data_IF_496368139045
#
_entry.id   IF_496368139045
#
_cell.length_a   1.000
_cell.length_b   1.000
_cell.length_c   1.000
_cell.angle_alpha   90.00
_cell.angle_beta   90.00
_cell.angle_gamma   90.00
#
_symmetry.space_group_name_H-M   'P 1'
#
loop_
_entity.id
_entity.type
_entity.pdbx_description
1 polymer ?
#
# COMPACT_ATOMS: atom_id res chain seq x y z
N UNK A 1 -1.22 -3.97 -0.67
CA UNK A 1 -1.20 -5.48 -0.84
C UNK A 1 0.31 -5.85 -0.72
N UNK A 2 1.43 -5.82 -1.41
CA UNK A 2 2.68 -6.23 -0.95
C UNK A 2 2.88 -6.01 0.74
N UNK A 3 2.94 -4.50 0.80
CA UNK A 3 3.50 -4.07 2.03
C UNK A 3 2.37 -4.82 3.31
N UNK A 4 1.18 -5.21 3.48
CA UNK A 4 0.40 -6.17 4.12
C UNK A 4 0.53 -7.46 3.95
N UNK A 5 1.28 -8.19 2.98
CA UNK A 5 1.83 -9.28 2.90
C UNK A 5 3.15 -9.18 3.66
N UNK A 6 3.81 -8.35 3.54
CA UNK A 6 4.96 -8.13 3.68
C UNK A 6 5.48 -8.05 5.29
N UNK A 7 4.58 -7.13 5.71
CA UNK A 7 4.17 -7.10 7.53
C UNK A 7 3.77 -7.99 8.11
N UNK A 8 2.67 -8.99 7.30
CA UNK A 8 2.07 -10.15 7.41
C UNK A 8 3.66 -11.76 7.70
N UNK A 9 4.38 -10.89 6.57
CA UNK A 9 5.69 -12.02 6.82
C UNK A 9 6.36 -11.42 8.08
N UNK A 10 6.66 -10.43 8.11
CA UNK A 10 7.18 -10.00 9.88
C UNK A 10 6.94 -10.68 10.80
N UNK A 11 5.21 -10.98 10.93
CA UNK A 11 4.40 -11.58 11.95
C UNK A 11 5.06 -13.05 11.90
N UNK A 12 4.32 -13.62 10.58
CA UNK A 12 5.09 -14.99 10.34
C UNK A 12 6.55 -15.76 11.03
N UNK A 13 7.51 -14.88 10.67
CA UNK A 13 8.95 -14.87 11.21
C UNK A 13 9.33 -14.95 12.77
N UNK A 14 7.94 -14.10 13.53
CA UNK A 14 7.99 -14.43 14.84
C UNK A 14 9.29 -12.84 15.32
N UNK A 15 9.62 -12.12 14.86
CA UNK A 15 9.97 -10.97 14.77
C UNK A 15 8.89 -10.29 15.11
N UNK A 16 8.01 -10.62 16.21
CA UNK A 16 7.59 -8.95 16.80
C UNK A 16 8.66 -8.06 16.72
N UNK A 17 8.63 -6.72 16.13
CA UNK A 17 9.55 -6.04 17.21
C UNK A 17 9.56 -5.97 18.46
N UNK A 18 10.52 -7.37 19.11
CA UNK A 18 10.83 -7.16 20.55
C UNK A 18 11.75 -5.88 20.74
N UNK A 19 11.27 -4.93 21.14
CA UNK A 19 12.36 -3.69 21.97
C UNK A 19 13.50 -4.65 22.18
N UNK A 20 14.28 -4.18 21.23
CA UNK A 20 15.91 -4.62 21.63
C UNK A 20 16.55 -3.36 21.28
N UNK A 21 16.23 -1.94 21.95
CA UNK A 21 17.04 -0.78 21.92
C UNK A 21 18.86 -1.33 22.11
N UNK A 22 19.47 -1.94 21.73
CA UNK A 22 20.82 -1.92 21.98
C UNK A 22 21.41 -2.34 20.41
N UNK A 23 21.03 -2.17 19.34
CA UNK A 23 21.56 -2.00 18.06
C UNK A 23 21.07 -1.23 16.85
N UNK A 24 21.26 0.05 17.55
CA UNK A 24 20.88 1.38 16.25
C UNK A 24 22.06 0.81 15.10
N UNK A 25 21.72 0.03 14.08
CA UNK A 25 22.66 -0.10 12.60
C UNK A 25 21.45 -0.02 11.90
N UNK A 26 21.42 0.68 10.60
CA UNK A 26 20.80 0.52 9.91
C UNK A 26 21.82 0.07 8.73
N UNK A 27 20.55 -0.95 7.72
CA UNK A 27 21.46 -1.66 6.50
C UNK A 27 21.41 -3.18 6.57
N UNK A 28 20.70 -3.51 5.27
CA UNK A 28 20.73 -5.02 4.87
C UNK A 28 19.93 -6.10 5.95
N UNK A 29 19.41 -6.13 6.49
CA UNK A 29 18.68 -7.08 7.33
C UNK A 29 18.28 -8.28 6.58
N UNK A 30 19.00 -9.32 7.15
CA UNK A 30 18.21 -10.23 6.32
C UNK A 30 16.88 -10.42 6.07
N UNK A 31 16.20 -10.31 7.31
CA UNK A 31 14.49 -10.19 7.89
C UNK A 31 14.08 -9.77 6.46
N UNK A 32 14.28 -8.61 6.23
CA UNK A 32 13.38 -7.65 5.55
C UNK A 32 13.65 -8.32 4.02
N UNK A 33 15.24 -8.97 3.51
CA UNK A 33 15.10 -9.55 2.02
C UNK A 33 14.27 -11.07 1.89
N UNK A 34 14.22 -11.80 3.32
CA UNK A 34 13.04 -12.95 3.56
C UNK A 34 11.85 -12.31 3.52
N UNK A 35 11.40 -11.18 4.09
CA UNK A 35 9.84 -10.81 4.05
C UNK A 35 9.71 -10.38 2.37
N UNK A 36 10.47 -9.58 1.91
CA UNK A 36 10.50 -9.00 0.15
C UNK A 36 10.25 -10.56 -0.59
N UNK A 37 11.05 -11.36 -0.15
CA UNK A 37 11.04 -12.60 -0.94
C UNK A 37 9.36 -13.71 -0.32
N UNK A 38 9.32 -13.51 0.49
CA UNK A 38 7.65 -14.07 0.80
C UNK A 38 6.56 -13.03 -0.10
N UNK A 39 6.69 -12.21 0.54
CA UNK A 39 5.47 -11.47 -0.34
C UNK A 39 5.34 -11.24 -1.87
N UNK A 40 6.94 -11.56 -2.81
CA UNK A 40 6.75 -11.65 -3.68
C UNK A 40 6.11 -13.62 -4.23
N UNK A 41 6.47 -14.13 -3.46
CA UNK A 41 6.12 -15.34 -3.72
C UNK A 41 4.40 -15.85 -3.64
N UNK A 42 4.16 -15.25 -2.16
CA UNK A 42 2.57 -14.90 -2.19
C UNK A 42 1.82 -14.37 -3.48
N UNK A 43 2.49 -13.21 -3.58
CA UNK A 43 1.81 -12.64 -4.68
C UNK A 43 1.68 -13.20 -5.98
N UNK A 44 3.22 -13.71 -6.37
CA UNK A 44 3.42 -13.62 -7.75
C UNK A 44 4.21 -15.04 -7.94
N UNK A 45 3.61 -15.91 -7.47
CA UNK A 45 4.28 -17.44 -7.09
C UNK A 45 4.91 -17.83 -8.22
N UNK A 46 6.21 -18.25 -8.46
CA UNK A 46 7.48 -18.84 -9.39
C UNK A 46 7.23 -19.38 -10.53
N UNK A 47 6.45 -20.89 -10.26
CA UNK A 47 6.09 -22.26 -10.97
C UNK A 47 4.87 -21.45 -11.90
N UNK A 48 3.77 -20.58 -11.41
CA UNK A 48 2.87 -20.06 -12.30
C UNK A 48 3.52 -19.09 -12.98
N UNK A 49 4.16 -17.71 -12.03
CA UNK A 49 4.59 -17.10 -13.17
C UNK A 49 5.39 -17.20 -14.16
N UNK A 50 6.32 -18.52 -14.07
CA UNK A 50 6.87 -18.70 -15.44
C UNK A 50 5.97 -19.49 -15.98
N UNK A 51 5.30 -19.92 -16.13
CA UNK A 51 4.27 -20.48 -16.88
C UNK A 51 3.50 -19.76 -17.84
N UNK A 52 3.07 -18.04 -16.69
CA UNK A 52 2.36 -17.26 -17.90
C UNK A 52 3.37 -16.26 -18.59
N UNK A 53 4.52 -16.42 -17.85
CA UNK A 53 5.43 -15.53 -18.90
C UNK A 53 5.69 -16.20 -20.58
N UNK A 54 5.43 -17.57 -20.26
CA UNK A 54 6.26 -18.26 -21.63
C UNK A 54 5.13 -17.71 -22.88
N UNK A 55 3.60 -17.46 -22.17
CA UNK A 55 2.76 -17.18 -22.92
C UNK A 55 2.81 -15.40 -23.89
N UNK A 56 2.98 -14.41 -22.64
CA UNK A 56 3.30 -13.00 -22.62
C UNK A 56 3.93 -12.64 -21.70
N UNK A 57 4.87 -11.45 -22.10
CA UNK A 57 5.91 -10.53 -21.42
C UNK A 57 5.31 -9.32 -21.42
N UNK A 58 3.86 -9.29 -21.84
CA UNK A 58 3.45 -7.84 -21.41
C UNK A 58 3.12 -8.08 -19.78
N UNK A 59 3.92 -6.61 -18.77
CA UNK A 59 3.68 -6.88 -17.48
C UNK A 59 1.92 -6.07 -17.04
N UNK A 60 1.11 -4.93 -17.82
CA UNK A 60 0.06 -4.98 -17.99
C UNK A 60 -1.18 -5.89 -17.74
N UNK A 61 -1.10 -7.09 -18.79
CA UNK A 61 -1.54 -8.35 -18.57
C UNK A 61 -1.39 -9.36 -17.40
N UNK A 62 -0.55 -9.12 -17.66
CA UNK A 62 0.06 -10.10 -15.66
C UNK A 62 -0.33 -9.91 -15.17
N UNK A 63 -0.13 -8.48 -14.44
CA UNK A 63 -0.82 -7.70 -13.32
C UNK A 63 -2.09 -7.58 -12.90
N UNK A 64 -3.11 -7.84 -14.48
CA UNK A 64 -4.81 -8.12 -13.81
C UNK A 64 -4.47 -9.60 -13.45
N UNK A 65 -3.85 -10.69 -13.81
CA UNK A 65 -3.99 -12.05 -13.08
C UNK A 65 -3.36 -12.41 -11.95
N UNK A 66 -2.37 -11.58 -11.30
CA UNK A 66 -1.35 -11.65 -9.99
C UNK A 66 -2.07 -10.57 -9.45
N UNK A 67 -3.23 -9.96 -9.84
CA UNK A 67 -3.59 -8.53 -8.88
C UNK A 67 -2.94 -7.61 -8.19
N UNK A 68 -1.83 -7.26 -8.67
CA UNK A 68 -0.69 -6.46 -8.14
C UNK A 68 -0.65 -5.58 -9.33
N UNK A 69 0.73 -4.28 -8.91
CA UNK A 69 0.95 -3.25 -10.17
C UNK A 69 1.66 -4.00 -11.12
N UNK A 70 2.06 -3.12 -12.55
CA UNK A 70 2.87 -4.18 -13.11
C UNK A 70 4.19 -3.62 -12.70
N UNK A 71 4.61 -2.65 -11.70
CA UNK A 71 5.59 -2.42 -11.37
C UNK A 71 6.33 -3.91 -10.24
N UNK A 72 5.35 -4.46 -9.76
CA UNK A 72 5.22 -5.81 -8.93
C UNK A 72 6.03 -6.83 -9.63
N UNK A 73 5.13 -6.93 -10.85
CA UNK A 73 5.46 -8.00 -11.91
C UNK A 73 6.61 -7.67 -12.62
N UNK A 74 7.34 -6.69 -13.26
CA UNK A 74 8.36 -6.31 -13.45
C UNK A 74 9.41 -6.66 -12.59
N UNK A 75 9.21 -6.70 -11.80
CA UNK A 75 10.00 -6.29 -10.39
C UNK A 75 10.28 -8.70 -10.22
N UNK A 76 9.23 -9.02 -9.90
CA UNK A 76 9.15 -10.09 -9.81
C UNK A 76 10.05 -11.12 -11.13
N UNK A 77 9.88 -10.41 -12.39
CA UNK A 77 10.57 -10.79 -13.79
C UNK A 77 11.85 -10.86 -13.35
N UNK A 78 12.45 -9.32 -13.08
CA UNK A 78 13.58 -9.35 -12.57
C UNK A 78 14.31 -10.24 -11.81
N UNK A 79 13.84 -10.06 -10.59
CA UNK A 79 14.03 -11.19 -9.35
C UNK A 79 14.23 -12.64 -9.84
N UNK A 80 13.52 -13.31 -10.52
CA UNK A 80 13.59 -14.88 -11.98
C UNK A 80 14.54 -14.58 -12.58
N UNK A 81 15.40 -13.70 -12.67
CA UNK A 81 16.25 -13.44 -14.37
C UNK A 81 15.67 -13.64 -15.44
N UNK A 82 14.38 -13.16 -15.71
CA UNK A 82 13.76 -13.14 -16.82
C UNK A 82 13.86 -12.26 -17.53
N UNK A 83 14.07 -10.83 -16.97
CA UNK A 83 14.42 -9.56 -17.96
C UNK A 83 15.96 -9.01 -17.19
N UNK A 84 16.56 -7.98 -18.19
CA UNK A 84 18.05 -7.19 -17.84
C UNK A 84 17.46 -6.31 -16.67
N UNK A 85 18.51 -5.70 -15.74
CA UNK A 85 18.32 -4.73 -14.81
C UNK A 85 17.72 -3.44 -15.91
N UNK A 86 18.51 -3.32 -17.37
CA UNK A 86 17.87 -2.15 -18.00
C UNK A 86 17.14 -2.21 -18.35
N UNK A 87 16.50 -2.95 -18.86
CA UNK A 87 15.19 -3.53 -19.08
C UNK A 87 13.53 -3.30 -18.28
N UNK A 88 14.09 -3.67 -17.10
CA UNK A 88 13.24 -3.82 -16.17
C UNK A 88 13.31 -1.85 -16.00
N UNK A 89 14.38 -1.31 -15.61
CA UNK A 89 14.49 0.50 -15.46
C UNK A 89 13.72 1.18 -16.66
N UNK A 90 14.11 0.52 -17.72
CA UNK A 90 13.38 1.28 -18.74
C UNK A 90 11.65 1.28 -18.58
N UNK A 91 11.54 -0.40 -18.45
CA UNK A 91 9.90 -0.66 -18.03
C UNK A 91 8.82 0.64 -17.37
N UNK A 92 9.87 0.47 -15.93
CA UNK A 92 9.61 1.20 -14.57
C UNK A 92 9.61 2.79 -14.78
N UNK A 93 10.58 3.64 -15.59
CA UNK A 93 10.66 4.73 -15.90
C UNK A 93 9.71 5.18 -16.95
N UNK A 94 9.52 4.53 -17.69
CA UNK A 94 8.18 5.14 -18.89
C UNK A 94 6.58 4.81 -18.22
N UNK A 95 6.47 3.57 -17.22
CA UNK A 95 5.41 3.70 -16.66
C UNK A 95 5.14 4.28 -15.52
N UNK A 96 6.09 5.17 -15.00
CA UNK A 96 5.64 6.63 -13.75
C UNK A 96 5.70 6.89 -14.69
N UNK A 97 6.37 7.81 -15.86
CA UNK A 97 5.76 8.60 -16.65
C UNK A 97 4.11 8.96 -17.17
N UNK A 98 4.00 7.79 -17.80
CA UNK A 98 2.49 7.61 -17.71
C UNK A 98 1.51 8.00 -17.06
N UNK A 99 2.02 7.41 -15.80
CA UNK A 99 1.08 7.79 -14.26
C UNK A 99 1.09 9.15 -14.40
N UNK A 100 2.39 9.56 -14.37
CA UNK A 100 2.29 10.97 -13.98
C UNK A 100 1.48 12.05 -14.95
N UNK A 101 1.90 11.66 -16.13
CA UNK A 101 0.60 12.25 -17.34
C UNK A 101 -0.59 12.06 -17.38
N UNK A 102 -1.13 10.88 -16.62
CA UNK A 102 -2.37 10.86 -16.62
C UNK A 102 -2.63 11.41 -15.19
N UNK A 103 -2.04 11.74 -14.39
CA UNK A 103 -2.35 12.65 -13.16
C UNK A 103 -2.40 13.83 -13.73
N UNK A 104 -1.92 14.26 -14.46
CA UNK A 104 -1.56 16.03 -14.68
C UNK A 104 -3.09 16.09 -15.94
N UNK A 105 -3.33 15.14 -16.37
CA UNK A 105 -4.62 15.07 -16.95
C UNK A 105 -5.97 14.97 -16.18
N UNK A 106 -5.97 14.32 -15.21
CA UNK A 106 -7.03 14.41 -14.40
C UNK A 106 -6.85 15.99 -13.72
N UNK A 107 -7.66 16.66 -13.74
CA UNK A 107 -7.93 18.14 -13.32
C UNK A 107 -7.37 18.26 -12.03
N UNK A 108 -7.29 19.41 -11.48
CA UNK A 108 -7.47 19.34 -10.15
C UNK A 108 -8.21 19.50 -9.35
N UNK A 109 -8.64 18.57 -8.47
CA UNK A 109 -9.33 18.09 -7.26
C UNK A 109 -10.25 17.09 -7.01
N UNK A 110 -9.58 16.43 -5.73
CA UNK A 110 -10.48 15.29 -5.53
C UNK A 110 -11.35 16.02 -4.37
N UNK A 111 -12.34 15.92 -4.09
CA UNK A 111 -13.82 16.44 -2.94
C UNK A 111 -12.64 15.84 -1.79
N UNK A 112 -12.54 16.19 -0.68
CA UNK A 112 -11.48 16.18 0.28
C UNK A 112 -12.42 15.28 1.21
N UNK A 113 -13.71 15.66 0.90
CA UNK A 113 -14.90 14.89 2.12
C UNK A 113 -14.76 13.87 1.57
N UNK A 114 -15.22 13.81 0.36
CA UNK A 114 -15.74 12.91 -0.16
C UNK A 114 -14.36 11.62 -0.31
N UNK A 115 -13.38 11.83 -0.21
CA UNK A 115 -11.88 11.09 -0.14
C UNK A 115 -11.65 10.83 1.50
N UNK A 116 -11.99 11.82 2.39
CA UNK A 116 -12.06 10.91 4.09
C UNK A 116 -13.10 10.33 4.46
N UNK A 117 -14.37 10.37 3.84
CA UNK A 117 -15.47 9.60 4.16
C UNK A 117 -15.36 8.24 3.74
N UNK A 118 -14.50 7.93 2.43
CA UNK A 118 -13.97 6.88 1.98
C UNK A 118 -12.78 6.00 2.54
N UNK A 119 -11.81 6.88 3.21
CA UNK A 119 -10.70 6.67 3.95
C UNK A 119 -11.19 6.27 5.73
N UNK A 120 -11.70 7.28 6.12
CA UNK A 120 -12.54 6.56 7.77
C UNK A 120 -13.17 6.09 7.29
N UNK A 121 -14.06 5.46 6.68
CA UNK A 121 -15.28 4.87 6.51
C UNK A 121 -16.68 5.76 7.43
N UNK A 122 -17.94 5.80 6.99
CA UNK A 122 -18.95 5.99 7.77
C UNK A 122 -19.23 5.66 8.86
N UNK A 123 -19.08 4.37 9.36
CA UNK A 123 -19.55 3.56 10.30
C UNK A 123 -18.48 4.15 11.35
N UNK A 124 -17.15 3.97 10.95
CA UNK A 124 -16.12 4.23 12.07
C UNK A 124 -16.39 5.63 12.48
N UNK A 125 -15.88 6.68 11.51
CA UNK A 125 -16.29 7.91 12.18
C UNK A 125 -17.65 8.48 13.04
N UNK A 126 -18.55 7.50 12.55
CA UNK A 126 -20.14 7.57 13.14
C UNK A 126 -19.62 7.08 14.93
N UNK A 127 -19.23 5.93 15.02
CA UNK A 127 -18.83 5.21 16.41
C UNK A 127 -17.79 5.82 16.69
N UNK A 128 -16.69 6.76 16.20
CA UNK A 128 -15.84 7.70 17.17
C UNK A 128 -16.21 9.29 17.60
N UNK A 129 -17.66 9.23 16.53
CA UNK A 129 -17.87 10.55 17.46
C UNK A 129 -18.83 10.52 17.94
N UNK A 130 -19.72 9.78 18.22
CA UNK A 130 -20.74 9.03 19.25
C UNK A 130 -20.27 8.82 20.55
N UNK A 131 -18.96 8.17 20.54
CA UNK A 131 -17.78 8.03 21.71
C UNK A 131 -16.97 9.32 22.43
N UNK A 132 -17.11 10.07 21.46
CA UNK A 132 -16.77 11.73 21.63
C UNK A 132 -17.97 12.33 22.88
N UNK A 133 -19.00 12.03 21.97
CA UNK A 133 -20.21 12.77 22.68
C UNK A 133 -20.43 12.50 24.24
N UNK A 134 -20.19 10.57 24.12
CA UNK A 134 -20.68 10.20 25.28
C UNK A 134 -19.54 10.56 26.08
N UNK A 135 -18.49 11.42 26.28
CA UNK A 135 -17.28 11.76 26.74
C UNK A 135 -16.28 10.65 27.08
N UNK A 136 -16.46 9.40 26.33
CA UNK A 136 -15.81 8.23 26.00
C UNK A 136 -14.71 8.44 25.41
N UNK A 137 -14.36 9.11 24.87
CA UNK A 137 -12.94 9.40 23.66
C UNK A 137 -12.81 11.51 23.88
N UNK A 138 -11.31 11.69 23.99
CA UNK A 138 -11.12 13.12 24.09
C UNK A 138 -11.07 13.46 22.44
N UNK A 139 -11.79 14.60 22.00
CA UNK A 139 -11.28 14.99 20.70
C UNK A 139 -9.67 15.01 19.50
N UNK A 140 -8.76 15.14 21.02
CA UNK A 140 -7.63 14.93 20.23
C UNK A 140 -6.88 13.47 19.37
N UNK A 141 -7.73 12.50 20.52
CA UNK A 141 -7.75 11.22 20.08
C UNK A 141 -8.83 10.95 18.84
N UNK A 142 -9.66 11.53 18.36
CA UNK A 142 -10.74 11.39 17.41
C UNK A 142 -9.97 11.85 16.31
N UNK A 143 -9.72 13.24 16.51
CA UNK A 143 -8.43 13.70 15.25
C UNK A 143 -7.43 12.39 15.12
N UNK A 144 -6.76 11.93 15.74
CA UNK A 144 -5.69 10.95 15.55
C UNK A 144 -6.30 10.05 14.67
N UNK A 145 -7.28 9.40 15.07
CA UNK A 145 -8.33 8.06 14.84
C UNK A 145 -8.81 8.71 13.25
N UNK A 146 -9.09 9.70 12.91
CA UNK A 146 -10.04 10.24 12.35
C UNK A 146 -8.48 10.93 10.79
N UNK A 147 -7.53 11.17 11.16
CA UNK A 147 -6.97 12.00 10.12
C UNK A 147 -7.15 13.32 10.07
N UNK A 148 -8.24 14.11 11.05
CA UNK A 148 -8.86 15.41 10.62
C UNK A 148 -8.87 15.99 11.98
N UNK A 149 -8.61 17.26 11.95
CA UNK A 149 -8.34 18.31 13.00
C UNK A 149 -9.38 19.37 12.94
N UNK A 150 -9.72 20.08 14.59
CA UNK A 150 -10.17 20.54 14.48
C UNK A 150 -11.65 21.11 13.87
N UNK A 151 -11.49 22.19 12.82
CA UNK A 151 -12.87 21.95 12.12
C UNK A 151 -13.10 21.32 10.93
N UNK A 152 -12.16 20.76 10.78
CA UNK A 152 -12.28 19.87 9.83
C UNK A 152 -12.45 18.49 9.97
N UNK A 153 -12.53 18.04 11.15
CA UNK A 153 -13.40 17.05 11.72
C UNK A 153 -14.91 17.45 12.10
N UNK A 154 -15.11 18.72 12.65
CA UNK A 154 -16.40 19.01 13.08
C UNK A 154 -17.48 18.97 11.67
N UNK A 155 -16.48 19.94 10.26
CA UNK A 155 -17.23 20.20 9.23
C UNK A 155 -17.35 18.17 8.61
N UNK A 156 -16.78 17.53 8.73
CA UNK A 156 -16.94 15.90 8.42
C UNK A 156 -17.77 15.34 8.80
N UNK A 157 -18.01 15.22 10.39
CA UNK A 157 -19.05 14.95 10.65
C UNK A 157 -20.74 15.20 10.89
N UNK A 158 -20.41 17.30 10.36
CA UNK A 158 -21.76 18.11 10.23
C UNK A 158 -22.49 17.63 9.02
N UNK A 159 -21.50 17.55 7.99
CA UNK A 159 -21.73 17.93 6.72
C UNK A 159 -22.08 16.63 5.70
N UNK A 160 -20.76 16.06 6.11
CA UNK A 160 -20.43 14.91 5.18
C UNK A 160 -20.44 13.54 5.53
N UNK A 161 -21.04 13.24 7.12
CA UNK A 161 -21.03 11.97 7.86
C UNK A 161 -21.92 10.85 7.35
N UNK A 162 -22.49 11.73 7.28
CA UNK A 162 -24.91 11.43 6.85
C UNK A 162 -24.95 11.76 5.07
#
# INVERSE_FOLDING_TARGET
MFTLIHELAHIWLGESAGFDMEKMLPADDPVEILCDKIAAELLVPEVYFRKKWETTNDFKYLSRIFKVSPIVVGRRALDLGLISRQHFFSFYNNYIAEIKLKKERQGSGGDFYATAKKRVSARFAAFVNNAVKDNKLLYRDAYRLTNMKGDTYNKFITEYLY
#
